data_IF_633579544942
#
_entry.id   IF_633579544942
#
_cell.length_a   1.000
_cell.length_b   1.000
_cell.length_c   1.000
_cell.angle_alpha   90.00
_cell.angle_beta   90.00
_cell.angle_gamma   90.00
#
_symmetry.space_group_name_H-M   'P 1'
#
loop_
_entity.id
_entity.type
_entity.pdbx_description
1 polymer ?
#
# COMPACT_ATOMS: atom_id res chain seq x y z
N UNK A 1 -34.09 76.75 34.36
CA UNK A 1 -34.86 76.01 35.06
C UNK A 1 -34.26 74.50 34.54
N UNK A 2 -33.74 73.81 35.12
CA UNK A 2 -34.07 72.14 34.71
C UNK A 2 -32.99 71.86 33.65
N UNK A 3 -32.35 71.19 33.84
CA UNK A 3 -31.70 69.46 34.32
C UNK A 3 -32.67 68.50 32.45
N UNK A 4 -31.44 67.60 32.36
CA UNK A 4 -31.86 65.81 31.74
C UNK A 4 -30.63 65.89 30.65
N UNK A 5 -29.28 65.14 31.06
CA UNK A 5 -28.92 64.32 31.33
C UNK A 5 -29.05 63.08 30.64
N UNK A 6 -28.46 62.17 30.27
CA UNK A 6 -28.56 60.68 29.73
C UNK A 6 -28.12 61.02 28.24
N UNK A 7 -27.11 60.65 27.60
CA UNK A 7 -26.00 59.73 27.52
C UNK A 7 -26.91 58.20 26.58
N UNK A 8 -26.22 58.70 25.23
CA UNK A 8 -25.90 57.31 24.08
C UNK A 8 -25.07 57.91 23.31
N UNK A 9 -23.67 57.07 24.06
CA UNK A 9 -23.17 56.12 23.14
C UNK A 9 -22.92 55.70 22.16
N UNK A 10 -21.47 55.75 21.66
CA UNK A 10 -20.72 55.56 20.51
C UNK A 10 -21.16 54.47 19.91
N UNK A 11 -21.34 54.01 18.77
CA UNK A 11 -20.92 52.87 18.36
C UNK A 11 -20.26 52.87 16.79
N UNK A 12 -19.12 52.95 16.89
CA UNK A 12 -17.16 52.88 15.96
C UNK A 12 -17.39 51.77 16.14
N UNK A 13 -17.51 50.88 15.38
CA UNK A 13 -16.39 49.67 15.12
C UNK A 13 -17.77 48.48 14.36
N UNK A 14 -17.28 47.61 13.25
CA UNK A 14 -16.17 47.38 12.26
C UNK A 14 -16.77 47.11 10.97
N UNK A 15 -16.17 48.25 9.92
CA UNK A 15 -15.84 47.45 8.92
C UNK A 15 -14.33 47.14 8.47
N UNK A 16 -14.09 45.55 8.81
CA UNK A 16 -12.98 44.68 8.54
C UNK A 16 -12.80 44.52 6.76
N UNK A 17 -12.12 44.67 6.14
CA UNK A 17 -12.40 43.98 4.29
C UNK A 17 -11.87 42.75 4.62
N UNK A 18 -12.81 42.18 3.98
CA UNK A 18 -12.35 40.55 3.63
C UNK A 18 -11.07 40.70 2.40
N UNK A 19 -10.00 40.58 3.08
CA UNK A 19 -9.10 39.94 2.59
C UNK A 19 -9.16 38.44 2.07
N UNK A 20 -9.10 38.00 1.49
CA UNK A 20 -9.02 36.47 1.14
C UNK A 20 -7.67 36.55 0.79
N UNK A 21 -7.42 35.43 2.07
CA UNK A 21 -5.90 34.94 2.70
C UNK A 21 -6.17 33.96 1.26
N UNK A 22 -5.69 33.90 0.32
CA UNK A 22 -5.38 32.80 -0.62
C UNK A 22 -4.19 32.02 -0.02
N UNK A 23 -4.58 30.95 1.09
CA UNK A 23 -4.41 30.27 1.85
C UNK A 23 -3.21 28.98 0.74
N UNK A 24 -2.21 29.15 0.10
CA UNK A 24 -1.83 28.20 -0.69
C UNK A 24 -1.10 27.22 -0.20
N UNK A 25 -1.77 25.94 0.39
CA UNK A 25 -1.40 25.31 0.83
C UNK A 25 -0.09 24.66 0.35
N UNK A 26 0.71 24.40 0.68
CA UNK A 26 2.15 24.17 0.05
C UNK A 26 1.33 22.55 -0.35
N UNK A 27 1.36 22.31 -1.68
CA UNK A 27 1.38 20.89 -2.22
C UNK A 27 2.44 20.55 -1.66
N UNK A 28 2.58 19.69 -0.81
CA UNK A 28 4.03 18.57 -0.79
C UNK A 28 3.50 17.75 -1.90
N UNK A 29 4.84 18.01 -2.49
CA UNK A 29 5.01 16.99 -4.19
C UNK A 29 5.21 15.33 -3.76
N UNK A 30 4.11 14.67 -3.49
CA UNK A 30 3.73 13.85 -2.59
C UNK A 30 4.82 12.84 -3.64
N UNK A 31 5.90 12.69 -2.74
CA UNK A 31 7.13 11.88 -2.70
C UNK A 31 6.65 10.15 -2.92
N UNK A 32 7.11 9.90 -4.24
CA UNK A 32 6.43 8.37 -4.66
C UNK A 32 6.51 7.39 -3.46
N UNK A 33 6.31 6.45 -3.31
CA UNK A 33 6.30 5.64 -2.49
C UNK A 33 7.74 4.80 -2.81
N UNK A 34 8.66 4.36 -1.96
CA UNK A 34 10.18 3.97 -2.25
C UNK A 34 9.74 2.73 -3.22
N UNK A 35 8.66 1.71 -3.29
CA UNK A 35 8.10 0.77 -3.71
C UNK A 35 7.30 1.05 -4.80
N UNK A 36 7.03 2.20 -5.29
CA UNK A 36 6.63 2.04 -6.43
C UNK A 36 6.57 1.36 -7.81
N UNK A 37 8.12 1.43 -8.11
CA UNK A 37 8.30 0.32 -9.11
C UNK A 37 7.91 -0.75 -9.12
N UNK A 38 7.15 -1.49 -7.81
CA UNK A 38 6.46 -2.83 -7.76
C UNK A 38 4.90 -2.91 -8.40
N UNK A 39 4.52 -1.72 -8.22
CA UNK A 39 3.21 -1.85 -8.66
C UNK A 39 2.68 -1.95 -9.72
N UNK A 40 1.59 -2.86 -9.59
CA UNK A 40 0.83 -3.87 -11.00
C UNK A 40 0.69 -5.24 -10.22
N UNK A 41 0.59 -6.14 -11.23
CA UNK A 41 0.37 -8.00 -11.14
C UNK A 41 2.02 -8.42 -11.93
N UNK A 42 2.09 -9.34 -10.69
CA UNK A 42 2.96 -10.35 -11.42
C UNK A 42 2.58 -12.05 -11.20
N UNK A 43 3.71 -12.82 -12.00
CA UNK A 43 3.04 -14.20 -12.20
C UNK A 43 4.39 -14.98 -12.42
N UNK A 44 4.26 -16.16 -12.02
CA UNK A 44 5.38 -17.41 -11.74
C UNK A 44 5.22 -17.74 -9.93
N UNK A 45 6.50 -17.22 -9.72
CA UNK A 45 7.03 -17.36 -8.37
C UNK A 45 6.71 -19.15 -7.68
N UNK A 46 5.38 -19.30 -7.47
CA UNK A 46 5.41 -20.56 -7.22
C UNK A 46 6.11 -21.88 -8.39
N UNK A 47 5.47 -21.76 -9.27
CA UNK A 47 6.58 -21.83 -10.70
C UNK A 47 6.84 -21.02 -11.63
N UNK A 48 8.12 -20.96 -12.70
CA UNK A 48 8.28 -20.43 -13.47
C UNK A 48 7.01 -19.83 -14.19
N UNK A 49 7.18 -18.26 -14.55
CA UNK A 49 5.93 -17.99 -15.34
C UNK A 49 6.13 -18.19 -16.64
N UNK A 50 5.11 -18.82 -17.77
CA UNK A 50 4.57 -19.21 -18.69
C UNK A 50 3.83 -18.06 -19.59
N UNK A 51 3.55 -17.47 -19.17
CA UNK A 51 2.67 -16.40 -20.05
C UNK A 51 3.00 -15.33 -19.17
N UNK A 52 3.22 -14.10 -19.98
CA UNK A 52 3.52 -12.29 -19.03
C UNK A 52 2.86 -11.09 -19.60
N UNK A 53 2.23 -11.26 -21.13
CA UNK A 53 1.31 -10.82 -21.82
C UNK A 53 0.00 -11.07 -21.54
N UNK A 54 -0.57 -9.88 -22.09
CA UNK A 54 -2.15 -9.94 -22.22
C UNK A 54 -3.03 -9.81 -21.35
N UNK A 55 -4.16 -9.96 -21.59
CA UNK A 55 -5.66 -10.14 -20.15
C UNK A 55 -5.23 -11.60 -19.62
N UNK A 56 -4.94 -12.68 -20.16
CA UNK A 56 -5.13 -13.96 -19.15
C UNK A 56 -3.78 -13.33 -18.12
N UNK A 57 -2.52 -13.09 -18.51
CA UNK A 57 -1.78 -12.97 -17.44
C UNK A 57 -2.78 -11.97 -16.24
N UNK A 58 -3.29 -11.10 -16.83
CA UNK A 58 -3.41 -10.07 -15.17
C UNK A 58 -5.03 -10.17 -15.24
N UNK A 59 -5.38 -11.40 -15.42
CA UNK A 59 -6.53 -12.26 -15.09
C UNK A 59 -6.53 -12.74 -13.68
N UNK A 60 -5.15 -13.82 -13.51
CA UNK A 60 -4.69 -14.29 -12.75
C UNK A 60 -3.47 -14.44 -12.20
N UNK A 61 -3.07 -13.42 -11.95
CA UNK A 61 -1.75 -12.71 -11.35
C UNK A 61 -1.66 -13.51 -9.95
N UNK A 62 -0.21 -13.88 -9.85
CA UNK A 62 0.09 -14.65 -8.76
C UNK A 62 0.25 -13.76 -7.50
N UNK A 63 0.71 -12.85 -7.29
CA UNK A 63 1.00 -11.42 -6.58
C UNK A 63 0.55 -10.27 -7.35
N UNK A 64 -0.46 -9.40 -6.77
CA UNK A 64 -0.12 -8.18 -6.83
C UNK A 64 0.00 -7.02 -5.78
N UNK A 65 0.93 -6.23 -6.10
CA UNK A 65 1.46 -5.66 -5.31
C UNK A 65 0.87 -4.06 -5.55
N UNK A 66 0.04 -3.18 -4.37
CA UNK A 66 -0.23 -1.99 -4.57
C UNK A 66 0.52 -1.00 -3.99
N UNK A 67 -0.07 0.08 -3.42
CA UNK A 67 0.25 0.95 -2.98
C UNK A 67 0.85 0.58 -1.00
N UNK A 68 -0.26 0.34 -0.35
CA UNK A 68 -0.61 0.06 0.88
C UNK A 68 -1.34 -1.86 1.31
N UNK A 69 -1.15 -2.60 0.21
CA UNK A 69 -1.04 -3.83 0.20
C UNK A 69 -0.63 -4.91 -0.81
N UNK A 70 -0.44 -5.76 -0.35
CA UNK A 70 0.05 -6.86 -1.40
C UNK A 70 -0.88 -8.12 -1.52
N UNK A 71 -1.19 -8.63 -2.28
CA UNK A 71 -2.13 -9.32 -2.42
C UNK A 71 -1.62 -10.91 -3.07
N UNK A 72 -1.52 -12.00 -2.91
CA UNK A 72 -0.95 -13.43 -3.39
C UNK A 72 -2.38 -14.24 -3.22
N UNK A 73 -1.91 -15.29 -4.29
CA UNK A 73 -2.09 -16.69 -4.08
C UNK A 73 -1.55 -17.38 -3.85
N UNK A 74 -1.87 -19.10 -2.93
CA UNK A 74 -0.80 -19.76 -2.68
C UNK A 74 -1.38 -21.11 -3.79
N UNK A 75 -0.54 -22.28 -3.47
CA UNK A 75 -1.06 -23.59 -3.73
C UNK A 75 -2.24 -24.01 -3.45
N UNK A 76 -2.31 -24.16 -1.73
CA UNK A 76 -3.04 -24.48 -1.39
C UNK A 76 -4.46 -23.32 -0.58
N UNK A 77 -4.21 -22.09 -1.21
CA UNK A 77 -5.04 -21.01 -1.41
C UNK A 77 -5.48 -20.52 -2.87
N UNK A 78 -6.65 -20.88 -3.17
CA UNK A 78 -7.46 -20.02 -4.16
C UNK A 78 -7.60 -18.54 -4.17
N UNK A 79 -8.51 -18.18 -2.95
CA UNK A 79 -8.79 -16.96 -3.15
C UNK A 79 -7.32 -16.07 -2.66
N UNK A 80 -7.39 -15.02 -2.95
CA UNK A 80 -5.71 -13.63 -2.81
C UNK A 80 -6.16 -13.51 -1.51
N UNK A 81 -5.15 -13.64 -0.59
CA UNK A 81 -4.91 -13.41 0.82
C UNK A 81 -4.25 -12.18 0.69
N UNK A 82 -4.76 -11.04 1.45
CA UNK A 82 -3.73 -9.21 1.41
C UNK A 82 -3.04 -9.30 2.33
N UNK A 83 -2.36 -8.77 2.62
CA UNK A 83 -1.55 -8.15 3.62
C UNK A 83 -1.06 -6.82 3.38
N UNK A 84 -1.79 -6.17 4.49
CA UNK A 84 -1.17 -4.84 4.57
C UNK A 84 0.50 -4.17 5.12
N UNK A 85 0.68 -2.80 4.38
CA UNK A 85 2.02 -2.85 3.95
C UNK A 85 1.94 -1.76 5.58
N UNK A 86 2.37 -2.12 6.34
CA UNK A 86 2.99 -0.82 7.88
C UNK A 86 4.12 -0.09 7.33
N UNK A 87 4.90 -0.48 7.05
CA UNK A 87 6.51 0.35 6.48
C UNK A 87 7.17 -0.40 4.97
N UNK A 88 7.65 0.83 4.20
CA UNK A 88 8.56 0.03 3.38
C UNK A 88 9.91 0.52 3.79
N UNK A 89 11.10 0.01 3.65
CA UNK A 89 12.27 0.66 3.70
C UNK A 89 13.04 0.09 2.27
N UNK A 90 14.23 1.32 1.89
CA UNK A 90 15.02 0.65 0.56
C UNK A 90 14.86 1.27 -0.56
N UNK A 91 15.27 0.80 -2.11
CA UNK A 91 15.56 1.40 -2.84
C UNK A 91 15.25 1.16 -4.57
N UNK A 92 15.91 1.51 -5.33
CA UNK A 92 15.45 1.46 -6.89
C UNK A 92 15.71 -0.69 -7.26
N UNK A 93 16.47 -1.46 -6.46
CA UNK A 93 16.70 -2.52 -6.83
C UNK A 93 15.99 -3.55 -5.60
N UNK A 94 16.25 -3.07 -4.31
CA UNK A 94 15.46 -4.02 -3.63
C UNK A 94 15.04 -2.71 -2.45
N UNK A 95 13.67 -3.30 -2.05
CA UNK A 95 13.01 -2.74 -0.82
C UNK A 95 12.62 -4.13 0.19
N UNK A 96 12.61 -3.45 1.42
CA UNK A 96 11.76 -4.82 2.72
C UNK A 96 10.49 -4.01 3.44
N UNK A 97 9.78 -5.11 3.08
CA UNK A 97 7.99 -4.78 3.64
C UNK A 97 8.10 -4.85 5.20
N UNK A 98 7.62 -4.12 5.58
CA UNK A 98 6.98 -4.51 7.11
C UNK A 98 5.63 -4.46 6.89
N UNK A 99 4.92 -5.98 7.02
CA UNK A 99 3.37 -5.90 6.79
C UNK A 99 2.40 -5.99 8.43
N UNK A 100 1.48 -5.60 8.29
CA UNK A 100 0.79 -5.43 9.45
C UNK A 100 0.34 -6.93 9.76
N UNK A 101 0.74 -7.40 11.08
CA UNK A 101 0.22 -8.72 11.32
C UNK A 101 -1.15 -9.64 10.32
N UNK A 102 -0.99 -10.74 10.04
CA UNK A 102 -2.36 -11.25 9.93
C UNK A 102 -3.81 -10.97 10.76
N UNK A 103 -4.39 -10.33 10.18
CA UNK A 103 -5.81 -10.71 11.42
C UNK A 103 -6.18 -12.23 11.15
N UNK A 104 -6.26 -12.66 12.52
CA UNK A 104 -6.95 -13.62 13.04
C UNK A 104 -8.17 -13.91 12.05
N UNK A 105 -8.06 -15.47 11.52
CA UNK A 105 -9.80 -16.13 10.96
C UNK A 105 -10.29 -16.67 12.11
N UNK A 106 -11.53 -15.62 12.42
CA UNK A 106 -11.80 -16.22 13.27
C UNK A 106 -13.00 -17.46 13.48
N UNK A 107 -12.56 -18.43 12.85
CA UNK A 107 -13.28 -19.80 12.93
C UNK A 107 -14.00 -19.99 14.11
N UNK A 108 -15.53 -20.29 14.38
CA UNK A 108 -16.40 -20.58 15.30
C UNK A 108 -15.84 -21.11 16.23
N UNK A 109 -14.76 -22.33 15.87
CA UNK A 109 -13.99 -23.42 17.15
C UNK A 109 -12.48 -22.89 16.92
N UNK A 110 -12.37 -21.61 17.78
CA UNK A 110 -10.96 -21.18 18.37
C UNK A 110 -10.32 -20.79 16.89
N UNK A 111 -10.07 -19.50 16.73
CA UNK A 111 -9.27 -18.70 16.06
C UNK A 111 -7.90 -19.44 16.10
N UNK A 112 -7.44 -20.02 15.11
CA UNK A 112 -5.42 -20.23 14.77
C UNK A 112 -5.14 -19.21 13.80
N UNK A 113 -4.44 -18.77 13.84
CA UNK A 113 -3.39 -17.43 12.84
C UNK A 113 -3.34 -18.78 11.61
N UNK A 114 -4.07 -18.21 10.91
CA UNK A 114 -3.64 -18.62 9.07
C UNK A 114 -2.13 -19.04 8.98
N UNK A 115 -2.07 -20.55 9.18
CA UNK A 115 -0.77 -20.66 8.81
C UNK A 115 -0.18 -20.23 7.44
N UNK A 116 -0.80 -19.34 6.66
CA UNK A 116 -0.71 -19.04 5.26
C UNK A 116 -0.99 -17.22 5.11
N UNK A 117 -0.28 -17.34 6.70
CA UNK A 117 0.02 -15.40 6.32
C UNK A 117 0.95 -14.75 5.79
N UNK A 118 2.16 -15.52 6.07
CA UNK A 118 3.60 -15.77 5.78
C UNK A 118 4.09 -16.11 4.19
N UNK A 119 4.72 -15.24 3.11
CA UNK A 119 4.95 -15.56 2.10
C UNK A 119 5.68 -16.58 2.16
N UNK A 120 5.83 -17.79 3.12
CA UNK A 120 6.80 -18.85 3.05
C UNK A 120 7.88 -18.01 3.63
N UNK A 121 8.50 -16.84 3.82
CA UNK A 121 9.41 -16.33 4.62
C UNK A 121 9.66 -16.59 6.22
N UNK A 122 10.85 -16.60 6.54
CA UNK A 122 11.37 -16.88 8.50
C UNK A 122 10.37 -15.87 8.69
N UNK A 123 10.25 -14.91 8.83
CA UNK A 123 9.46 -14.03 9.40
C UNK A 123 8.11 -13.77 8.66
N UNK A 124 7.06 -14.29 8.96
CA UNK A 124 5.61 -13.81 8.34
C UNK A 124 5.18 -12.17 8.67
N UNK A 125 5.82 -11.24 9.07
CA UNK A 125 5.68 -10.05 8.83
C UNK A 125 6.51 -8.82 8.62
N UNK A 126 7.31 -9.96 7.50
CA UNK A 126 8.53 -9.56 6.52
C UNK A 126 8.44 -9.80 5.15
N UNK A 127 9.00 -8.99 4.26
CA UNK A 127 8.87 -9.66 2.64
C UNK A 127 10.12 -8.56 2.35
N UNK A 128 11.47 -9.16 1.65
CA UNK A 128 12.57 -8.81 1.14
C UNK A 128 11.98 -9.16 -0.53
N UNK A 129 12.27 -8.09 -1.11
CA UNK A 129 12.02 -8.09 -2.38
C UNK A 129 13.31 -7.35 -3.52
N UNK A 130 13.59 -7.88 -4.84
CA UNK A 130 14.36 -8.00 -4.57
C UNK A 130 14.48 -7.80 -6.59
N UNK A 131 14.90 -6.91 -7.00
CA UNK A 131 14.75 -6.76 -8.81
C UNK A 131 15.69 -7.62 -9.26
N UNK A 132 15.47 -8.63 -10.20
CA UNK A 132 16.48 -9.06 -11.02
C UNK A 132 16.64 -8.72 -12.67
N UNK A 133 15.89 -7.59 -12.76
CA UNK A 133 15.13 -7.21 -14.24
C UNK A 133 14.33 -6.40 -14.14
N UNK A 134 14.29 -5.40 -15.22
CA UNK A 134 12.75 -4.62 -15.57
C UNK A 134 11.73 -5.03 -15.16
N UNK A 135 11.33 -6.35 -15.70
CA UNK A 135 10.00 -7.04 -15.30
C UNK A 135 10.46 -8.03 -14.62
N UNK A 136 11.42 -8.40 -13.94
CA UNK A 136 11.49 -9.72 -12.66
C UNK A 136 12.31 -9.54 -11.08
N UNK A 137 11.19 -10.08 -10.38
CA UNK A 137 11.52 -9.59 -9.20
C UNK A 137 11.87 -11.13 -8.55
N UNK A 138 12.45 -11.21 -7.36
CA UNK A 138 12.31 -12.33 -6.17
C UNK A 138 12.05 -11.89 -5.28
N UNK A 139 11.36 -13.17 -4.09
CA UNK A 139 11.25 -13.11 -2.77
C UNK A 139 12.12 -14.01 -2.49
N UNK A 140 13.59 -13.61 -1.68
CA UNK A 140 14.71 -14.32 -1.00
C UNK A 140 13.84 -15.02 -0.29
N UNK A 141 14.27 -16.46 0.19
CA UNK A 141 14.56 -17.57 1.52
C UNK A 141 13.11 -17.25 1.78
N UNK A 142 12.15 -17.13 0.76
CA UNK A 142 10.04 -17.20 0.90
C UNK A 142 9.81 -18.50 0.06
N UNK A 143 9.60 -19.57 1.15
CA UNK A 143 9.45 -21.01 0.59
C UNK A 143 8.36 -21.31 0.10
N UNK A 144 7.18 -20.14 -0.21
CA UNK A 144 5.95 -20.48 -1.08
C UNK A 144 6.50 -19.59 -2.47
N UNK A 145 7.74 -18.97 -3.23
CA UNK A 145 8.04 -18.52 -4.36
C UNK A 145 9.40 -18.69 -4.55
N UNK A 146 9.52 -20.04 -4.97
CA UNK A 146 11.13 -20.46 -5.23
C UNK A 146 11.37 -19.77 -6.39
N UNK A 147 10.68 -19.42 -7.29
CA UNK A 147 10.57 -19.17 -8.61
C UNK A 147 10.79 -17.52 -8.72
N UNK A 148 11.41 -16.69 -9.58
CA UNK A 148 11.25 -15.52 -9.50
C UNK A 148 9.79 -15.16 -10.58
N UNK A 149 9.12 -13.92 -10.37
CA UNK A 149 7.90 -13.09 -10.18
C UNK A 149 8.40 -12.40 -11.61
N UNK A 150 7.44 -12.49 -12.82
CA UNK A 150 7.60 -11.96 -14.09
C UNK A 150 6.16 -10.82 -14.29
N UNK A 151 6.73 -9.62 -14.36
CA UNK A 151 5.42 -8.72 -14.37
C UNK A 151 4.58 -8.99 -15.70
N UNK A 152 3.11 -9.21 -15.30
CA UNK A 152 2.35 -9.31 -15.96
C UNK A 152 2.15 -7.50 -16.99
N UNK A 153 2.35 -7.73 -18.40
CA UNK A 153 2.31 -6.74 -19.26
C UNK A 153 1.13 -6.48 -20.27
N UNK A 154 0.73 -5.75 -20.16
CA UNK A 154 -0.85 -5.31 -21.48
C UNK A 154 -0.73 -5.59 -22.61
N UNK A 155 0.58 -6.35 -23.17
CA UNK A 155 0.70 -6.30 -24.50
C UNK A 155 -0.34 -7.13 -25.21
#
# INVERSE_FOLDING_TARGET
MRQGWAKWILVAALAAPLAAADAQQPQAQAQAAPHAWLFGSWTGGIFPATETEGAACAAQPTVIITRDVIMRVSLLEVPYRQRLIETVAGGPDAVEFRLAPAAASVAPLGGRLPPDSAFGCANPNNLRVERRGPNEIVFPDCAEFPSPLKRCTAR
#
